data_IF_187893853536
#
_entry.id   IF_187893853536
#
_cell.length_a   1.000
_cell.length_b   1.000
_cell.length_c   1.000
_cell.angle_alpha   90.00
_cell.angle_beta   90.00
_cell.angle_gamma   90.00
#
_symmetry.space_group_name_H-M   'P 1'
#
loop_
_entity.id
_entity.type
_entity.pdbx_description
1 polymer ?
#
# COMPACT_ATOMS: atom_id res chain seq x y z
N UNK A 1 3.43 -5.71 -12.22
CA UNK A 1 3.28 -5.82 -13.98
C UNK A 1 2.39 -4.85 -14.29
N UNK A 2 2.48 -4.15 -15.78
CA UNK A 2 1.92 -3.20 -16.34
C UNK A 2 1.45 -3.81 -17.55
N UNK A 3 0.35 -3.07 -17.79
CA UNK A 3 -0.22 -3.58 -19.17
C UNK A 3 0.03 -2.69 -20.84
N UNK A 4 1.25 -2.20 -20.07
CA UNK A 4 1.56 -1.11 -21.63
C UNK A 4 2.04 -2.04 -22.73
N UNK A 5 2.61 -2.88 -23.07
CA UNK A 5 3.26 -3.88 -24.08
C UNK A 5 1.77 -4.39 -24.76
N UNK A 6 0.64 -4.84 -23.88
CA UNK A 6 -0.17 -5.19 -24.71
C UNK A 6 -1.44 -4.39 -25.06
N UNK A 7 -1.48 -3.12 -24.75
CA UNK A 7 -2.61 -1.75 -24.73
C UNK A 7 -1.74 -1.61 -26.29
N UNK A 8 -0.27 -1.23 -26.22
CA UNK A 8 0.33 -0.89 -27.12
C UNK A 8 0.27 -1.58 -28.40
N UNK A 9 -0.02 -2.85 -28.42
CA UNK A 9 -0.16 -4.13 -29.47
C UNK A 9 -1.02 -4.40 -30.10
N UNK A 10 -2.08 -3.67 -29.09
CA UNK A 10 -3.47 -3.60 -29.42
C UNK A 10 -4.02 -2.38 -30.41
N UNK A 11 -3.57 -1.85 -29.89
CA UNK A 11 -2.90 -0.44 -30.97
C UNK A 11 -2.24 -0.57 -32.30
N UNK A 12 -1.58 -1.83 -32.48
CA UNK A 12 -0.28 -2.20 -33.74
C UNK A 12 0.39 -0.73 -33.21
N UNK A 13 1.20 -0.25 -32.49
CA UNK A 13 2.14 0.74 -32.08
C UNK A 13 3.45 0.09 -31.67
N UNK A 14 4.66 0.76 -32.33
CA UNK A 14 6.52 0.76 -32.04
C UNK A 14 6.16 1.48 -30.67
N UNK A 15 7.32 1.04 -30.33
CA UNK A 15 7.49 1.78 -28.77
C UNK A 15 8.19 3.04 -29.71
N UNK A 16 8.84 3.40 -30.25
CA UNK A 16 8.74 4.32 -30.68
C UNK A 16 7.94 5.57 -31.39
N UNK A 17 6.83 4.95 -31.41
CA UNK A 17 5.53 5.87 -32.01
C UNK A 17 5.00 6.53 -30.85
N UNK A 18 5.08 5.41 -29.54
CA UNK A 18 4.39 5.87 -28.32
C UNK A 18 5.01 6.68 -27.79
N UNK A 19 6.31 6.62 -27.76
CA UNK A 19 7.63 7.25 -27.32
C UNK A 19 7.09 8.72 -27.72
N UNK A 20 7.10 8.78 -28.91
CA UNK A 20 6.95 10.01 -29.48
C UNK A 20 5.97 11.06 -29.18
N UNK A 21 4.59 9.80 -29.26
CA UNK A 21 3.73 10.37 -29.10
C UNK A 21 3.30 11.20 -27.84
N UNK A 22 3.99 10.45 -26.82
CA UNK A 22 4.04 10.89 -25.38
C UNK A 22 4.79 11.59 -25.30
N UNK A 23 5.69 12.52 -25.47
CA UNK A 23 6.77 13.41 -25.68
C UNK A 23 7.97 12.51 -24.44
N UNK A 24 7.95 11.58 -24.45
CA UNK A 24 8.95 11.18 -23.73
C UNK A 24 10.24 10.22 -24.04
N UNK A 25 11.34 10.06 -23.52
CA UNK A 25 12.38 9.34 -24.73
C UNK A 25 11.92 8.18 -24.29
N UNK A 26 12.30 7.21 -25.59
CA UNK A 26 12.03 6.03 -26.17
C UNK A 26 12.85 5.13 -24.58
N UNK A 27 13.61 5.22 -23.92
CA UNK A 27 14.19 4.62 -23.02
C UNK A 27 13.57 4.66 -21.91
N UNK A 28 12.58 5.72 -21.61
CA UNK A 28 12.24 5.74 -20.75
C UNK A 28 10.80 4.99 -20.74
N UNK A 29 10.00 4.77 -21.74
CA UNK A 29 9.00 4.11 -22.05
C UNK A 29 9.48 2.66 -22.20
N UNK A 30 10.58 2.22 -22.95
CA UNK A 30 10.65 1.15 -22.65
C UNK A 30 11.12 0.36 -21.11
N UNK A 31 11.94 1.55 -20.25
CA UNK A 31 11.59 0.98 -19.05
C UNK A 31 10.47 0.97 -17.91
N UNK A 32 9.27 1.83 -18.47
CA UNK A 32 8.20 1.41 -18.39
C UNK A 32 7.85 0.45 -18.32
N UNK A 33 7.61 0.40 -19.84
CA UNK A 33 6.55 -1.04 -20.49
C UNK A 33 7.35 -2.55 -19.86
N UNK A 34 8.89 -2.62 -18.93
CA UNK A 34 9.39 -3.32 -19.15
C UNK A 34 9.32 -2.94 -17.18
N UNK A 35 8.51 -2.42 -16.64
CA UNK A 35 8.49 -2.33 -15.20
C UNK A 35 10.14 -1.92 -14.29
N UNK A 36 10.89 -1.65 -14.97
CA UNK A 36 12.41 -1.22 -14.60
C UNK A 36 12.49 0.39 -14.25
N UNK A 37 10.95 0.90 -14.37
CA UNK A 37 10.97 2.01 -13.40
C UNK A 37 9.37 2.37 -12.93
N UNK A 38 9.40 3.45 -12.42
CA UNK A 38 8.03 3.92 -11.62
C UNK A 38 7.42 4.71 -13.13
N UNK A 39 6.24 4.77 -12.82
CA UNK A 39 5.17 5.41 -13.46
C UNK A 39 4.75 6.74 -12.51
N UNK A 40 4.97 7.96 -12.79
CA UNK A 40 4.18 8.42 -11.94
C UNK A 40 3.02 9.20 -12.11
N UNK A 41 2.16 9.18 -11.15
CA UNK A 41 0.87 9.28 -11.58
C UNK A 41 0.36 10.30 -12.85
N UNK A 42 0.72 11.38 -12.75
CA UNK A 42 0.76 12.20 -13.98
C UNK A 42 0.65 11.79 -15.32
N UNK A 43 2.18 11.45 -15.24
CA UNK A 43 2.35 10.33 -16.81
C UNK A 43 1.24 9.16 -16.45
N UNK A 44 1.00 8.37 -15.47
CA UNK A 44 0.09 7.04 -15.50
C UNK A 44 -1.19 7.87 -16.16
N UNK A 45 -2.04 8.16 -15.57
CA UNK A 45 -3.11 9.25 -15.94
C UNK A 45 -3.11 9.68 -17.81
N UNK A 46 -2.07 10.25 -18.25
CA UNK A 46 -2.20 10.73 -19.86
C UNK A 46 -1.91 8.94 -20.65
N UNK A 47 -1.24 8.31 -19.86
CA UNK A 47 -1.23 6.96 -20.90
C UNK A 47 -2.41 6.60 -21.09
N UNK A 48 -3.07 6.57 -19.60
CA UNK A 48 -4.73 6.16 -19.28
C UNK A 48 -5.47 6.42 -20.49
N UNK A 49 -5.25 7.74 -20.07
CA UNK A 49 -5.81 8.51 -21.39
C UNK A 49 -6.09 7.78 -23.03
N UNK A 50 -4.73 8.05 -23.31
CA UNK A 50 -4.40 7.99 -24.41
C UNK A 50 -4.63 6.67 -24.90
N UNK A 51 -4.90 5.63 -24.34
CA UNK A 51 -5.35 3.51 -24.40
C UNK A 51 -6.77 3.98 -24.25
N UNK A 52 -7.23 5.23 -24.07
CA UNK A 52 -8.79 5.08 -23.40
C UNK A 52 -9.50 3.63 -22.23
N UNK A 53 -8.68 3.68 -21.28
CA UNK A 53 -8.23 2.93 -20.18
C UNK A 53 -8.36 3.07 -18.76
N UNK A 54 -8.45 2.66 -17.73
CA UNK A 54 -8.98 3.30 -16.28
C UNK A 54 -7.00 2.96 -15.95
N UNK A 55 -6.41 4.12 -15.26
CA UNK A 55 -5.00 4.01 -14.52
C UNK A 55 -5.14 2.46 -14.09
N UNK A 56 -6.01 2.04 -12.96
CA UNK A 56 -5.94 0.54 -12.44
C UNK A 56 -5.76 -0.74 -13.60
N UNK A 57 -6.53 -0.28 -14.54
CA UNK A 57 -6.31 -1.81 -15.68
C UNK A 57 -4.68 -1.43 -16.42
N UNK A 58 -4.17 -0.11 -16.65
CA UNK A 58 -2.98 -0.05 -17.09
C UNK A 58 -1.75 0.09 -16.61
N UNK A 59 -2.42 0.30 -14.85
CA UNK A 59 -0.78 -0.73 -14.31
C UNK A 59 -1.22 -1.98 -13.50
N UNK A 60 -1.93 -2.72 -13.84
CA UNK A 60 -2.47 -4.21 -14.29
C UNK A 60 -2.92 -4.73 -12.29
N UNK A 61 -3.52 -3.67 -11.47
CA UNK A 61 -3.68 -3.21 -10.55
C UNK A 61 -5.82 -4.32 -10.27
N UNK A 62 -6.13 -3.85 -11.77
CA UNK A 62 -7.41 -4.86 -11.38
C UNK A 62 -7.06 -6.43 -11.43
N UNK A 63 -6.14 -7.32 -12.14
CA UNK A 63 -5.71 -8.17 -12.59
C UNK A 63 -5.17 -8.93 -11.20
N UNK A 64 -4.13 -7.43 -10.31
CA UNK A 64 -3.38 -8.23 -9.09
C UNK A 64 -4.22 -8.65 -8.19
N UNK A 65 -5.66 -7.37 -8.13
CA UNK A 65 -6.81 -7.87 -7.41
C UNK A 65 -7.37 -9.16 -7.71
N UNK A 66 -8.00 -9.50 -8.47
CA UNK A 66 -8.63 -11.05 -9.03
C UNK A 66 -7.63 -12.02 -8.93
N UNK A 67 -6.76 -12.00 -9.02
CA UNK A 67 -5.33 -12.94 -8.28
C UNK A 67 -5.40 -13.12 -6.79
N UNK A 68 -5.43 -12.11 -6.01
CA UNK A 68 -5.07 -11.64 -4.74
C UNK A 68 -6.87 -12.38 -4.08
N UNK A 69 -7.71 -12.18 -4.68
CA UNK A 69 -9.42 -12.46 -4.18
C UNK A 69 -9.09 -13.80 -4.30
N UNK A 70 -8.58 -14.61 -5.95
CA UNK A 70 -8.32 -16.14 -5.78
C UNK A 70 -7.55 -16.85 -5.04
N UNK A 71 -6.33 -16.06 -5.09
CA UNK A 71 -5.21 -16.83 -3.83
C UNK A 71 -6.28 -16.60 -2.56
N UNK A 72 -6.89 -15.84 -1.90
CA UNK A 72 -7.82 -15.65 -0.44
C UNK A 72 -8.74 -16.53 -0.77
N UNK A 73 -9.85 -16.87 -1.46
CA UNK A 73 -10.71 -17.80 -1.41
C UNK A 73 -9.87 -19.39 -1.52
N UNK A 74 -8.40 -19.35 -1.61
CA UNK A 74 -8.20 -20.99 -1.23
C UNK A 74 -7.48 -21.09 -0.70
N UNK A 75 -7.00 -20.22 0.02
CA UNK A 75 -5.85 -20.34 1.48
C UNK A 75 -6.32 -20.81 2.54
N UNK A 76 -4.92 -21.36 3.14
CA UNK A 76 -4.39 -22.11 4.65
C UNK A 76 -4.53 -21.18 5.45
N UNK A 77 -3.59 -20.01 4.92
CA UNK A 77 -2.73 -18.84 5.91
C UNK A 77 -3.55 -17.54 5.56
N UNK A 78 -4.77 -17.69 6.17
CA UNK A 78 -5.62 -16.46 5.81
C UNK A 78 -4.51 -14.95 5.99
N UNK A 79 -3.69 -14.77 6.89
CA UNK A 79 -3.74 -13.73 7.43
C UNK A 79 -2.96 -12.65 5.87
N UNK A 80 -1.68 -13.38 5.30
CA UNK A 80 -0.79 -13.33 4.37
C UNK A 80 -2.08 -12.75 3.10
N UNK A 81 -2.26 -13.85 2.43
CA UNK A 81 -3.26 -13.51 1.55
C UNK A 81 -4.13 -12.30 1.21
N UNK A 82 -4.58 -12.29 2.21
CA UNK A 82 -5.85 -11.30 2.80
C UNK A 82 -5.16 -9.86 2.71
N UNK A 83 -4.00 -9.86 3.28
CA UNK A 83 -3.56 -8.75 3.03
C UNK A 83 -2.98 -8.18 1.70
N UNK A 84 -2.77 -9.11 0.67
CA UNK A 84 -2.03 -8.99 -0.57
C UNK A 84 -3.79 -8.22 -1.42
N UNK A 85 -4.65 -9.16 -1.22
CA UNK A 85 -5.98 -8.54 -1.15
C UNK A 85 -6.55 -7.08 -0.89
N UNK A 86 -6.24 -7.23 0.25
CA UNK A 86 -6.47 -5.93 0.57
C UNK A 86 -5.43 -4.60 0.16
N UNK A 87 -4.57 -4.93 -0.48
CA UNK A 87 -3.39 -4.04 -0.82
C UNK A 87 -3.71 -3.89 -2.53
N UNK A 88 -4.40 -5.22 -2.89
CA UNK A 88 -4.32 -4.85 -4.37
C UNK A 88 -5.79 -4.22 -4.50
N UNK A 89 -7.03 -3.97 -3.75
CA UNK A 89 -8.13 -3.25 -3.96
C UNK A 89 -7.66 -1.86 -3.32
N UNK A 90 -6.87 -1.54 -2.57
CA UNK A 90 -6.49 0.06 -2.22
C UNK A 90 -5.87 0.76 -3.46
N UNK A 91 -4.88 -0.17 -3.96
CA UNK A 91 -4.14 0.05 -5.13
C UNK A 91 -5.07 0.44 -6.63
N UNK A 92 -6.01 0.07 -6.81
CA UNK A 92 -6.96 0.27 -8.01
C UNK A 92 -7.56 1.20 -7.19
N UNK A 93 -8.34 1.58 -5.96
CA UNK A 93 -9.48 3.07 -5.93
C UNK A 93 -8.67 3.78 -5.85
N UNK A 94 -7.18 3.97 -5.55
CA UNK A 94 -6.47 4.79 -5.70
C UNK A 94 -5.88 5.40 -7.05
N UNK A 95 -5.93 4.50 -8.05
CA UNK A 95 -5.74 4.59 -9.11
C UNK A 95 -6.54 5.18 -10.36
N UNK A 96 -8.15 4.73 -10.32
CA UNK A 96 -9.58 5.03 -10.46
C UNK A 96 -9.49 6.61 -9.14
N UNK A 97 -8.72 6.99 -9.05
CA UNK A 97 -8.67 8.28 -8.44
C UNK A 97 -10.32 8.55 -7.20
N UNK A 98 -10.44 7.02 -6.45
CA UNK A 98 -11.69 7.20 -5.90
C UNK A 98 -11.53 7.18 -4.06
N UNK A 99 -9.66 7.26 -4.26
CA UNK A 99 -9.10 7.28 -3.02
C UNK A 99 -8.07 7.80 -3.23
N UNK A 100 -7.22 8.77 -2.31
CA UNK A 100 -5.90 9.63 -2.10
C UNK A 100 -5.03 8.53 -2.14
N UNK A 101 -3.86 8.68 -2.67
CA UNK A 101 -2.68 7.85 -2.35
C UNK A 101 -2.31 7.60 -0.94
N UNK A 102 -2.66 6.09 -0.52
CA UNK A 102 -1.79 6.08 1.41
C UNK A 102 -0.71 5.83 1.28
N UNK A 103 -0.14 6.56 1.32
CA UNK A 103 1.27 7.02 1.53
C UNK A 103 1.95 6.38 3.25
N UNK A 104 1.56 5.00 3.04
CA UNK A 104 2.50 4.25 4.25
C UNK A 104 3.83 4.81 3.67
N UNK A 105 4.71 5.79 4.52
CA UNK A 105 5.76 6.58 3.69
C UNK A 105 6.87 5.81 3.36
N UNK A 106 7.10 4.81 3.61
CA UNK A 106 7.85 3.60 2.75
C UNK A 106 7.93 2.37 3.45
N UNK A 107 8.74 0.95 3.34
CA UNK A 107 9.03 0.14 3.70
C UNK A 107 9.44 0.02 5.25
N UNK A 108 10.26 0.68 5.55
CA UNK A 108 10.45 1.27 7.02
C UNK A 108 9.20 1.79 8.05
N UNK A 109 8.30 2.23 7.06
CA UNK A 109 7.07 2.24 8.00
C UNK A 109 6.12 0.86 8.58
N UNK A 110 5.92 0.41 7.62
CA UNK A 110 5.47 -0.87 8.02
C UNK A 110 6.28 -1.85 8.93
N UNK A 111 7.43 -1.72 8.64
CA UNK A 111 8.57 -2.28 10.09
C UNK A 111 8.27 -1.84 10.94
N UNK A 112 8.15 -0.59 11.05
CA UNK A 112 8.14 0.03 12.37
C UNK A 112 6.65 -0.52 13.41
N UNK A 113 5.54 -0.01 12.34
CA UNK A 113 4.35 -0.65 13.13
C UNK A 113 4.16 -2.33 13.35
N UNK A 114 5.05 -2.72 12.24
CA UNK A 114 4.92 -4.09 12.86
C UNK A 114 5.70 -4.47 13.84
N UNK A 115 6.57 -3.99 14.45
CA UNK A 115 7.89 -4.25 15.36
C UNK A 115 7.19 -3.66 16.85
N UNK A 116 6.11 -2.51 16.77
CA UNK A 116 5.05 -2.11 17.97
C UNK A 116 3.94 -3.09 18.17
N UNK A 117 3.35 -3.50 16.86
CA UNK A 117 2.16 -4.37 17.19
C UNK A 117 2.90 -5.53 17.99
N UNK A 118 4.12 -6.03 17.56
CA UNK A 118 4.70 -7.45 18.31
C UNK A 118 5.65 -7.02 19.26
N UNK A 119 5.83 -5.98 19.75
CA UNK A 119 6.07 -5.36 21.37
C UNK A 119 4.93 -5.30 22.23
N UNK A 120 3.79 -4.91 21.46
CA UNK A 120 2.37 -4.85 22.24
C UNK A 120 1.88 -5.85 22.93
N UNK A 121 2.16 -7.05 21.99
CA UNK A 121 1.66 -8.48 22.59
C UNK A 121 2.83 -9.19 23.22
N UNK A 122 3.82 -8.89 23.74
CA UNK A 122 4.74 -8.98 24.97
C UNK A 122 4.18 -8.55 26.29
N UNK A 123 3.63 -9.36 27.05
CA UNK A 123 3.40 -8.78 28.18
C UNK A 123 4.42 -8.05 29.32
N UNK A 124 3.98 -7.25 29.73
CA UNK A 124 5.75 -6.49 30.23
C UNK A 124 7.27 -6.16 29.73
N UNK A 125 6.88 -5.99 28.02
CA UNK A 125 8.40 -5.99 27.32
C UNK A 125 9.28 -5.06 27.89
N UNK A 126 9.44 -4.40 28.43
CA UNK A 126 9.85 -3.07 29.45
C UNK A 126 10.61 -4.19 30.30
N UNK A 127 10.29 -5.03 31.18
CA UNK A 127 11.29 -5.94 32.11
C UNK A 127 12.10 -6.65 31.34
N UNK A 128 12.35 -7.14 30.38
CA UNK A 128 13.10 -7.79 29.39
C UNK A 128 14.61 -7.22 28.67
N UNK A 129 15.25 -7.99 28.91
CA UNK A 129 16.97 -7.48 28.03
C UNK A 129 16.28 -7.60 26.77
N UNK A 130 17.50 -7.10 26.08
CA UNK A 130 17.55 -6.87 24.36
C UNK A 130 17.30 -8.82 24.28
N UNK A 131 18.20 -9.40 24.81
CA UNK A 131 18.37 -11.03 24.35
C UNK A 131 17.00 -11.74 24.77
N UNK A 132 16.53 -10.98 25.48
CA UNK A 132 14.87 -11.82 26.25
C UNK A 132 13.64 -11.77 24.87
N UNK A 133 14.35 -10.73 24.44
CA UNK A 133 13.20 -9.63 23.49
C UNK A 133 13.53 -10.35 22.18
N UNK A 134 14.85 -10.78 22.08
CA UNK A 134 15.31 -11.03 20.30
C UNK A 134 14.43 -12.91 20.91
N UNK A 135 14.83 -13.46 21.20
CA UNK A 135 14.01 -14.38 21.46
C UNK A 135 12.63 -15.06 21.27
N UNK A 136 12.21 -13.64 21.98
CA UNK A 136 10.67 -13.51 22.16
C UNK A 136 10.11 -13.65 20.68
N UNK A 137 11.05 -12.50 19.68
CA UNK A 137 10.66 -11.78 18.89
C UNK A 137 10.60 -13.26 17.59
N UNK A 138 10.93 -14.35 17.70
CA UNK A 138 11.25 -15.31 17.27
C UNK A 138 10.29 -15.76 17.26
N UNK A 139 9.21 -16.19 18.01
CA UNK A 139 8.56 -16.78 18.34
C UNK A 139 7.32 -17.10 16.82
N UNK A 140 7.14 -18.24 16.53
CA UNK A 140 6.03 -18.24 15.38
C UNK A 140 4.37 -17.66 15.42
N UNK A 141 4.03 -18.06 17.05
CA UNK A 141 2.75 -18.37 17.04
C UNK A 141 3.17 -16.44 17.26
N UNK A 142 3.98 -15.42 17.74
CA UNK A 142 4.46 -14.36 18.16
C UNK A 142 3.84 -13.00 17.18
N UNK A 143 4.74 -13.87 15.89
CA UNK A 143 4.90 -13.39 14.31
C UNK A 143 3.33 -13.21 13.88
N UNK A 144 2.61 -14.85 13.77
CA UNK A 144 1.67 -14.73 13.44
C UNK A 144 0.39 -13.91 13.62
N UNK A 145 0.58 -13.78 15.11
CA UNK A 145 -0.80 -12.94 15.65
C UNK A 145 -0.62 -11.46 15.70
N UNK A 146 0.77 -10.95 15.39
CA UNK A 146 1.24 -9.47 14.94
C UNK A 146 1.09 -9.64 13.57
N UNK A 147 1.13 -10.34 12.81
CA UNK A 147 0.25 -10.34 11.54
C UNK A 147 -0.93 -10.51 11.14
N UNK A 148 -1.89 -10.82 12.15
CA UNK A 148 -3.54 -10.92 11.76
C UNK A 148 -3.74 -9.38 12.72
N UNK A 149 -3.51 -8.90 13.76
CA UNK A 149 -3.19 -7.91 14.26
C UNK A 149 -3.19 -6.35 13.02
N UNK A 150 -2.04 -6.93 12.36
CA UNK A 150 -1.39 -5.63 11.72
C UNK A 150 -2.66 -5.69 10.11
N UNK A 151 -3.15 -6.90 9.96
CA UNK A 151 -4.23 -7.29 8.93
C UNK A 151 -5.44 -6.61 8.72
N UNK A 152 -5.71 -6.91 10.42
CA UNK A 152 -6.73 -6.21 10.87
C UNK A 152 -6.58 -4.57 11.25
N UNK A 153 -5.92 -3.94 11.16
CA UNK A 153 -5.71 -2.90 11.90
C UNK A 153 -5.57 -1.86 10.20
N UNK A 154 -4.98 -2.49 8.96
CA UNK A 154 -4.87 -2.41 8.05
C UNK A 154 -6.08 -2.36 7.25
N UNK A 155 -7.43 -3.16 7.39
CA UNK A 155 -8.53 -3.34 7.31
C UNK A 155 -9.33 -2.70 7.89
N UNK A 156 -9.09 -2.42 9.04
CA UNK A 156 -10.24 -1.12 9.83
C UNK A 156 -9.85 0.21 8.97
N UNK A 157 -8.44 0.54 8.99
CA UNK A 157 -8.09 1.63 8.22
C UNK A 157 -8.99 2.09 6.87
N UNK A 158 -8.76 0.76 5.91
CA UNK A 158 -10.10 1.26 4.60
C UNK A 158 -11.12 1.41 4.81
N UNK A 159 -11.88 1.06 6.38
CA UNK A 159 -12.90 1.00 5.96
C UNK A 159 -13.60 2.24 6.22
N UNK A 160 -12.30 3.35 6.50
CA UNK A 160 -12.99 4.87 6.66
C UNK A 160 -12.99 5.71 5.39
N UNK A 161 -13.45 7.32 5.40
CA UNK A 161 -13.00 7.73 4.43
C UNK A 161 -11.76 8.38 4.53
N UNK A 162 -11.62 8.37 2.91
CA UNK A 162 -10.12 9.26 2.92
C UNK A 162 -9.17 10.06 3.45
N UNK A 163 -9.73 10.97 4.24
CA UNK A 163 -9.26 12.07 4.72
C UNK A 163 -8.81 11.46 6.31
N UNK A 164 -9.76 10.55 6.68
CA UNK A 164 -9.68 10.00 7.82
C UNK A 164 -9.09 8.72 8.33
N UNK A 165 -8.78 8.04 6.91
CA UNK A 165 -7.12 7.40 6.54
C UNK A 165 -6.10 8.05 6.90
N UNK A 166 -6.15 8.91 6.16
CA UNK A 166 -4.73 9.74 6.22
C UNK A 166 -4.61 10.12 7.26
N UNK A 167 -5.00 10.93 8.01
CA UNK A 167 -5.21 11.51 9.49
C UNK A 167 -4.73 10.50 10.40
N UNK A 168 -5.16 9.18 10.43
CA UNK A 168 -5.40 8.26 11.52
C UNK A 168 -3.79 7.72 11.29
N UNK A 169 -3.49 7.57 9.90
CA UNK A 169 -1.97 7.04 9.16
C UNK A 169 -0.79 8.15 9.49
N UNK A 170 -1.14 9.31 9.59
CA UNK A 170 0.21 10.51 9.81
C UNK A 170 -0.06 10.05 11.30
N UNK A 171 -1.02 10.05 11.85
CA UNK A 171 -0.82 10.48 13.94
C UNK A 171 0.06 9.54 13.77
N UNK A 172 -0.40 7.84 13.71
CA UNK A 172 0.19 6.63 14.26
C UNK A 172 1.76 7.10 14.37
N UNK A 173 2.30 7.76 13.01
CA UNK A 173 3.93 7.59 12.86
C UNK A 173 4.39 9.22 12.94
N UNK A 174 3.75 9.86 14.18
CA UNK A 174 4.05 11.07 14.89
C UNK A 174 5.00 10.44 16.12
N UNK A 175 5.89 11.44 16.57
CA UNK A 175 6.83 11.41 17.55
C UNK A 175 5.67 11.49 18.93
N UNK A 176 5.85 10.54 20.41
CA UNK A 176 4.94 10.56 21.43
C UNK A 176 4.55 11.84 21.60
N UNK A 177 5.78 12.84 22.04
CA UNK A 177 4.84 14.39 21.78
C UNK A 177 4.07 15.01 21.17
N UNK A 178 4.86 14.69 19.64
CA UNK A 178 3.08 15.39 18.69
C UNK A 178 1.86 14.35 18.89
N UNK A 179 2.06 13.33 18.97
CA UNK A 179 0.51 12.59 19.31
C UNK A 179 -0.34 13.34 20.64
N UNK A 180 0.48 13.60 21.67
CA UNK A 180 0.21 14.46 22.65
C UNK A 180 -0.61 16.18 22.52
N UNK A 181 0.10 16.52 21.87
CA UNK A 181 -0.12 17.40 21.65
C UNK A 181 -1.52 17.73 20.51
N UNK A 182 -1.22 16.90 19.59
CA UNK A 182 -2.79 17.08 18.47
C UNK A 182 -3.99 15.80 19.50
N UNK A 183 -3.83 15.31 20.45
CA UNK A 183 -4.67 14.58 21.07
C UNK A 183 -5.25 15.86 21.80
N UNK A 184 -4.37 16.67 22.98
CA UNK A 184 -4.97 17.85 23.15
C UNK A 184 -5.85 18.80 22.74
N UNK A 185 -5.39 18.89 21.72
CA UNK A 185 -6.14 19.93 20.41
C UNK A 185 -7.87 19.23 20.60
N UNK A 186 -7.48 18.26 19.65
CA UNK A 186 -9.06 17.47 19.82
C UNK A 186 -10.12 17.67 20.67
N UNK A 187 -9.02 17.35 22.06
CA UNK A 187 -9.90 17.35 23.05
C UNK A 187 -10.44 18.24 23.79
N UNK A 188 -9.57 19.83 23.36
CA UNK A 188 -10.26 21.04 23.11
C UNK A 188 -11.46 21.50 22.45
N UNK A 189 -11.16 21.25 21.26
CA UNK A 189 -11.95 20.96 20.74
C UNK A 189 -13.62 20.28 19.97
N UNK A 190 -13.83 19.20 21.25
CA UNK A 190 -14.62 18.55 21.29
C UNK A 190 -15.30 18.34 21.82
N UNK A 191 -14.95 19.29 23.44
CA UNK A 191 -15.80 19.59 24.57
C UNK A 191 -16.40 21.20 24.49
N UNK A 192 -16.22 22.23 23.38
CA UNK A 192 -16.99 23.12 22.67
C UNK A 192 -18.73 22.43 21.89
#
# INVERSE_FOLDING_TARGET
MNRLKELRQEKKLSQKEIALELQVPLRTYQRWENGESQIKPDKAQALADHFGVSVGHLLGFEDNLKEALKNLANSEEYGADYYKAFRAHYELKVADGQENFFNLKDDSHYEKLRQSILLSLIPNFKDFSAKELEKKLLDRKLLTEAEYKLSDFFFSLGTLPADEVELLTNFIFLSTEDKLNIQNIVKSLSQK
#
